data_IF_012636305566
#
_entry.id   IF_012636305566
#
_cell.length_a   1.000
_cell.length_b   1.000
_cell.length_c   1.000
_cell.angle_alpha   90.00
_cell.angle_beta   90.00
_cell.angle_gamma   90.00
#
_symmetry.space_group_name_H-M   'P 1'
#
loop_
_entity.id
_entity.type
_entity.pdbx_description
1 polymer ?
#
# COMPACT_ATOMS: atom_id res chain seq x y z
N UNK A 1 -6.36 -12.34 -9.01
CA UNK A 1 -6.81 -13.46 -8.36
C UNK A 1 -7.04 -13.36 -6.41
N UNK A 2 -5.81 -13.09 -6.42
CA UNK A 2 -5.64 -12.33 -5.20
C UNK A 2 -6.99 -11.81 -3.84
N UNK A 3 -6.61 -10.32 -5.07
CA UNK A 3 -7.96 -9.41 -4.17
C UNK A 3 -9.44 -10.19 -3.98
N UNK A 4 -10.06 -10.93 -5.12
CA UNK A 4 -11.55 -11.64 -4.96
C UNK A 4 -11.57 -12.81 -4.09
N UNK A 5 -10.14 -13.97 -4.28
CA UNK A 5 -10.67 -15.31 -4.09
C UNK A 5 -9.42 -15.30 -2.45
N UNK A 6 -9.07 -14.31 -1.92
CA UNK A 6 -7.85 -14.96 -1.08
C UNK A 6 -8.59 -15.66 0.31
N UNK A 7 -9.76 -16.19 0.80
CA UNK A 7 -9.97 -16.80 1.35
C UNK A 7 -9.85 -18.52 0.70
N UNK A 8 -9.93 -18.87 -0.46
CA UNK A 8 -9.64 -19.93 -0.81
C UNK A 8 -7.96 -20.32 -1.27
N UNK A 9 -7.13 -19.40 -0.92
CA UNK A 9 -6.00 -19.82 -0.92
C UNK A 9 -5.58 -20.53 -0.02
N UNK A 10 -6.18 -21.82 0.27
CA UNK A 10 -5.98 -22.95 1.30
C UNK A 10 -6.06 -24.55 0.36
N UNK A 11 -6.24 -25.13 1.49
CA UNK A 11 -6.67 -26.92 1.12
C UNK A 11 -8.25 -26.62 1.49
N UNK A 12 -8.99 -27.25 0.63
CA UNK A 12 -10.27 -27.20 0.86
C UNK A 12 -10.21 -27.97 2.67
N UNK A 13 -11.21 -27.78 3.21
CA UNK A 13 -11.59 -28.44 4.79
C UNK A 13 -12.94 -29.41 4.53
N UNK A 14 -12.78 -30.50 5.00
CA UNK A 14 -14.11 -31.79 4.96
C UNK A 14 -15.12 -31.27 5.31
N UNK A 15 -15.21 -29.83 6.32
CA UNK A 15 -16.89 -29.20 6.63
C UNK A 15 -16.84 -28.37 5.57
N UNK A 16 -16.30 -27.99 4.99
CA UNK A 16 -16.51 -26.79 3.64
C UNK A 16 -17.57 -27.03 2.79
N UNK A 17 -18.48 -25.93 2.45
CA UNK A 17 -19.74 -25.99 1.50
C UNK A 17 -19.25 -26.84 -0.09
N UNK A 18 -20.03 -27.27 -0.28
CA UNK A 18 -19.49 -27.51 -1.89
C UNK A 18 -18.92 -26.80 -2.69
N UNK A 19 -19.39 -25.23 -2.95
CA UNK A 19 -18.81 -23.98 -3.32
C UNK A 19 -17.66 -24.00 -3.06
N UNK A 20 -17.24 -23.98 -1.54
CA UNK A 20 -16.37 -23.49 -1.25
C UNK A 20 -15.16 -24.19 -1.63
N UNK A 21 -15.15 -25.68 -1.89
CA UNK A 21 -14.31 -27.01 -2.09
C UNK A 21 -14.06 -26.25 -3.45
N UNK A 22 -14.80 -26.29 -4.94
CA UNK A 22 -14.49 -25.72 -5.97
C UNK A 22 -14.23 -24.78 -5.72
N UNK A 23 -13.73 -23.79 -5.44
CA UNK A 23 -13.50 -22.39 -5.40
C UNK A 23 -11.64 -22.88 -4.85
N UNK A 24 -11.53 -23.28 -4.16
CA UNK A 24 -10.15 -23.57 -3.17
C UNK A 24 -9.70 -24.23 -4.36
N UNK A 25 -10.28 -25.42 -4.93
CA UNK A 25 -10.04 -26.55 -6.00
C UNK A 25 -9.82 -25.30 -7.15
N UNK A 26 -10.71 -24.74 -7.70
CA UNK A 26 -10.12 -24.06 -8.85
C UNK A 26 -9.02 -22.91 -8.47
N UNK A 27 -8.51 -21.75 -7.65
CA UNK A 27 -7.76 -20.87 -6.78
C UNK A 27 -6.06 -22.29 -7.42
N UNK A 28 -6.35 -23.73 -6.57
CA UNK A 28 -5.35 -24.19 -6.67
C UNK A 28 -4.76 -25.00 -7.97
N UNK A 29 -5.48 -25.05 -9.04
CA UNK A 29 -5.48 -25.06 -10.65
C UNK A 29 -5.45 -23.88 -11.46
N UNK A 30 -5.52 -22.71 -10.99
CA UNK A 30 -5.21 -22.00 -11.46
C UNK A 30 -3.49 -21.28 -11.33
N UNK A 31 -3.14 -21.84 -9.90
CA UNK A 31 -1.57 -21.96 -9.77
C UNK A 31 -0.72 -22.95 -10.44
N UNK A 32 -1.24 -24.09 -10.59
CA UNK A 32 -0.55 -25.31 -11.18
C UNK A 32 -0.36 -24.86 -12.47
N UNK A 33 -1.34 -24.14 -13.40
CA UNK A 33 -1.61 -23.79 -14.68
C UNK A 33 -0.42 -23.16 -14.41
N UNK A 34 -0.43 -21.97 -14.13
CA UNK A 34 0.30 -21.04 -14.15
C UNK A 34 2.06 -21.21 -13.65
N UNK A 35 2.30 -22.44 -12.67
CA UNK A 35 3.50 -23.24 -12.98
C UNK A 35 3.71 -23.96 -14.42
N UNK A 36 3.03 -24.58 -14.60
CA UNK A 36 3.08 -25.18 -16.14
C UNK A 36 3.78 -24.37 -17.45
N UNK A 37 2.61 -23.28 -17.22
CA UNK A 37 3.53 -22.29 -18.05
C UNK A 37 4.71 -21.80 -18.11
N UNK A 38 4.99 -21.12 -17.00
CA UNK A 38 6.21 -20.87 -16.62
C UNK A 38 7.06 -22.01 -16.88
N UNK A 39 6.88 -23.10 -16.46
CA UNK A 39 7.74 -24.01 -17.50
C UNK A 39 7.94 -24.68 -18.60
N UNK A 40 6.45 -23.56 -19.18
CA UNK A 40 7.10 -24.05 -20.73
C UNK A 40 7.65 -22.68 -21.38
N UNK A 41 7.86 -21.76 -20.88
CA UNK A 41 8.71 -20.37 -20.75
C UNK A 41 10.20 -20.85 -20.35
N UNK A 42 10.55 -21.32 -19.64
CA UNK A 42 11.65 -21.75 -19.02
C UNK A 42 11.94 -22.33 -19.72
N UNK A 43 11.29 -23.96 -20.64
CA UNK A 43 11.87 -24.85 -21.43
C UNK A 43 12.26 -23.82 -22.79
N UNK A 44 11.67 -22.81 -23.06
CA UNK A 44 11.69 -22.13 -24.41
C UNK A 44 13.11 -21.12 -24.10
N UNK A 45 13.31 -20.72 -23.11
CA UNK A 45 14.55 -19.92 -23.01
C UNK A 45 15.87 -20.35 -23.43
N UNK A 46 15.49 -22.15 -23.02
CA UNK A 46 16.72 -22.98 -23.58
C UNK A 46 17.73 -23.34 -21.76
N UNK A 47 18.63 -24.02 -21.90
CA UNK A 47 19.67 -24.56 -21.20
C UNK A 47 20.91 -23.13 -20.55
N UNK A 48 20.96 -22.75 -21.60
CA UNK A 48 21.65 -21.39 -21.64
C UNK A 48 21.07 -19.90 -21.07
N UNK A 49 19.89 -19.74 -21.13
CA UNK A 49 19.03 -18.67 -20.11
C UNK A 49 19.09 -18.91 -18.96
N UNK A 50 19.34 -17.57 -18.22
CA UNK A 50 18.88 -17.16 -17.10
C UNK A 50 17.60 -16.38 -16.86
N UNK A 51 16.77 -17.51 -16.42
CA UNK A 51 15.07 -17.00 -16.21
C UNK A 51 14.96 -16.57 -14.71
N UNK A 52 14.43 -15.38 -14.61
CA UNK A 52 14.20 -14.60 -13.49
C UNK A 52 12.81 -14.68 -13.06
N UNK A 53 12.07 -15.06 -12.18
CA UNK A 53 10.41 -14.79 -11.69
C UNK A 53 10.47 -14.13 -10.39
N UNK A 54 9.71 -12.81 -10.69
CA UNK A 54 9.49 -11.91 -9.44
C UNK A 54 8.26 -11.48 -9.60
N UNK A 55 7.89 -11.17 -8.11
CA UNK A 55 6.57 -10.29 -7.97
C UNK A 55 7.05 -8.72 -7.26
N UNK A 56 6.00 -7.72 -7.94
CA UNK A 56 6.55 -6.73 -7.71
C UNK A 56 5.94 -6.60 -5.94
N UNK A 57 5.01 -7.10 -5.41
CA UNK A 57 4.58 -7.07 -4.15
C UNK A 57 4.34 -8.83 -4.01
N UNK A 58 3.98 -8.64 -2.30
CA UNK A 58 2.95 -9.98 -2.09
C UNK A 58 1.27 -9.64 -2.07
N UNK A 59 0.60 -10.80 -1.46
CA UNK A 59 -0.87 -10.40 -0.87
C UNK A 59 -1.07 -11.41 0.44
N UNK A 60 -1.88 -11.24 0.78
CA UNK A 60 -2.45 -10.97 1.79
C UNK A 60 -3.72 -10.74 2.18
N UNK A 61 -4.69 -11.34 3.21
CA UNK A 61 -6.11 -10.88 4.06
C UNK A 61 -6.75 -9.62 3.90
N UNK A 62 -7.05 -9.30 3.28
CA UNK A 62 -7.57 -7.56 3.64
C UNK A 62 -7.84 -7.68 5.37
N UNK A 63 -7.13 -6.10 5.87
CA UNK A 63 -7.62 -5.80 7.23
C UNK A 63 -8.52 -6.22 7.77
N UNK A 64 -9.03 -6.39 9.14
CA UNK A 64 -10.43 -6.05 9.41
C UNK A 64 -10.66 -5.11 10.72
N UNK A 65 -9.48 -4.14 11.10
CA UNK A 65 -9.82 -3.11 11.68
C UNK A 65 -9.17 -1.26 10.75
N UNK A 66 -9.26 -0.67 11.15
CA UNK A 66 -9.04 0.81 10.61
C UNK A 66 -8.77 1.46 11.95
N UNK A 67 -7.76 2.07 11.32
CA UNK A 67 -7.12 3.36 11.76
C UNK A 67 -7.24 4.99 11.34
N UNK A 68 -7.78 5.18 11.62
CA UNK A 68 -8.50 6.72 11.21
C UNK A 68 -7.47 7.96 11.42
N UNK A 69 -6.25 7.89 10.73
CA UNK A 69 -4.93 8.93 10.79
C UNK A 69 -5.27 9.90 10.84
N UNK A 70 -6.16 10.69 10.37
CA UNK A 70 -6.96 12.36 9.60
C UNK A 70 -7.81 12.37 10.99
N UNK A 71 -8.52 11.40 11.76
CA UNK A 71 -9.15 12.17 12.76
C UNK A 71 -8.42 12.11 13.96
N UNK A 72 -7.07 11.08 14.12
CA UNK A 72 -6.16 10.94 14.88
C UNK A 72 -5.40 12.66 15.29
N UNK A 73 -4.82 13.12 13.72
CA UNK A 73 -4.50 14.35 13.77
C UNK A 73 -5.00 15.34 14.12
N UNK A 74 -6.56 15.33 13.71
CA UNK A 74 -7.51 16.30 14.36
C UNK A 74 -7.92 16.84 15.47
N UNK A 75 -7.30 16.00 16.47
CA UNK A 75 -7.73 15.46 17.75
C UNK A 75 -6.81 16.45 18.93
N UNK A 76 -5.17 15.85 17.87
CA UNK A 76 -4.28 16.39 18.32
C UNK A 76 -4.14 18.14 18.32
N UNK A 77 -4.95 18.91 17.19
CA UNK A 77 -5.59 19.78 16.75
C UNK A 77 -3.95 20.03 15.79
N UNK A 78 -3.59 18.99 15.10
CA UNK A 78 -2.51 19.37 14.09
C UNK A 78 -3.00 19.16 12.57
N UNK A 79 -4.06 18.96 12.28
CA UNK A 79 -5.11 19.21 11.47
C UNK A 79 -6.45 20.32 11.03
N UNK A 80 -6.76 20.58 10.01
CA UNK A 80 -7.16 21.85 9.62
C UNK A 80 -8.31 20.64 8.94
N UNK A 81 -9.69 21.77 8.76
CA UNK A 81 -10.77 20.95 7.94
C UNK A 81 -10.96 22.21 7.25
N UNK A 82 -11.29 22.01 5.96
CA UNK A 82 -11.99 23.01 4.56
C UNK A 82 -13.16 22.95 5.15
N UNK A 83 -13.64 24.99 5.91
CA UNK A 83 -14.82 25.30 6.05
C UNK A 83 -15.48 25.42 4.92
N UNK A 84 -16.71 24.81 4.77
CA UNK A 84 -17.73 25.25 4.10
C UNK A 84 -18.29 26.18 3.98
N UNK A 85 -17.86 26.90 3.69
CA UNK A 85 -18.24 28.50 4.16
C UNK A 85 -19.83 28.22 2.89
N UNK A 86 -20.97 28.54 3.76
CA UNK A 86 -22.03 28.92 2.58
C UNK A 86 -23.32 28.38 2.27
N UNK A 87 -22.54 26.94 2.39
CA UNK A 87 -23.81 25.63 2.23
C UNK A 87 -24.48 25.25 3.87
N UNK A 88 -25.41 26.05 4.16
CA UNK A 88 -26.11 25.31 5.38
C UNK A 88 -26.73 23.76 4.79
N UNK A 89 -25.81 23.29 4.86
CA UNK A 89 -25.64 21.73 5.06
C UNK A 89 -26.60 21.21 5.58
N UNK A 90 -28.19 21.17 5.47
CA UNK A 90 -29.04 20.23 6.13
C UNK A 90 -29.04 18.43 5.88
N UNK A 91 -28.04 18.14 5.51
CA UNK A 91 -27.80 16.87 5.43
C UNK A 91 -26.12 16.38 5.21
N UNK A 92 -25.50 17.14 6.21
CA UNK A 92 -24.23 16.27 6.96
C UNK A 92 -24.80 15.40 8.12
N UNK A 93 -25.38 13.86 7.46
CA UNK A 93 -25.08 12.70 8.42
C UNK A 93 -23.87 12.86 9.53
N UNK A 94 -22.79 13.05 9.74
CA UNK A 94 -21.83 13.01 10.57
C UNK A 94 -22.27 14.10 11.64
N UNK A 95 -22.95 15.32 11.23
CA UNK A 95 -23.03 15.96 12.06
C UNK A 95 -24.21 16.44 12.63
N UNK A 96 -25.36 15.83 12.48
CA UNK A 96 -26.06 14.95 13.42
C UNK A 96 -26.02 13.90 14.00
N UNK A 97 -25.02 12.97 13.69
CA UNK A 97 -24.92 11.76 14.30
C UNK A 97 -23.42 12.71 15.41
N UNK A 98 -22.98 13.61 15.59
CA UNK A 98 -22.33 14.29 16.68
C UNK A 98 -23.25 15.02 17.19
N UNK A 99 -23.96 15.53 16.84
CA UNK A 99 -24.72 16.09 17.95
C UNK A 99 -25.89 15.16 18.25
N UNK A 100 -25.81 13.89 18.22
CA UNK A 100 -26.79 12.94 18.98
C UNK A 100 -25.53 12.24 19.57
N UNK A 101 -24.34 12.30 19.66
CA UNK A 101 -23.52 11.75 19.90
C UNK A 101 -23.47 9.98 19.95
N UNK A 102 -23.37 10.15 18.45
CA UNK A 102 -23.74 8.52 17.51
C UNK A 102 -22.39 8.68 16.98
N UNK A 103 -21.44 7.71 17.41
CA UNK A 103 -20.15 7.40 16.36
C UNK A 103 -20.58 6.84 15.10
N UNK A 104 -19.75 7.31 14.16
CA UNK A 104 -20.14 6.85 12.97
C UNK A 104 -20.02 5.26 13.03
N UNK A 105 -19.03 4.53 13.02
CA UNK A 105 -18.76 3.09 13.16
C UNK A 105 -19.61 2.52 14.12
N UNK A 106 -20.21 2.97 14.85
CA UNK A 106 -21.42 2.28 15.66
C UNK A 106 -23.06 2.70 14.93
N UNK A 107 -23.56 3.20 13.85
CA UNK A 107 -23.82 3.66 13.10
C UNK A 107 -24.56 2.60 12.08
N UNK A 108 -23.34 1.82 12.08
CA UNK A 108 -23.41 0.63 10.89
C UNK A 108 -24.14 -0.34 11.11
N UNK A 109 -23.84 -0.97 12.67
CA UNK A 109 -24.34 -1.87 13.46
C UNK A 109 -25.93 -2.04 13.56
N UNK A 110 -26.10 -0.17 13.93
CA UNK A 110 -27.98 0.06 14.10
C UNK A 110 -28.34 -0.03 12.55
N UNK A 111 -28.20 0.11 11.89
CA UNK A 111 -28.67 0.58 10.75
C UNK A 111 -28.82 -1.11 9.87
N UNK A 112 -27.95 -2.12 9.99
CA UNK A 112 -28.56 -3.45 9.92
C UNK A 112 -29.50 -3.95 10.42
N UNK A 113 -30.06 -3.42 11.19
CA UNK A 113 -31.78 -4.05 12.62
C UNK A 113 -32.39 -3.39 11.66
N UNK A 114 -32.15 -2.23 10.89
CA UNK A 114 -33.49 -1.67 9.96
C UNK A 114 -34.17 -2.10 8.78
N UNK A 115 -35.69 -2.25 8.40
CA UNK A 115 -36.24 -2.71 7.36
C UNK A 115 -35.33 -2.03 6.12
N UNK A 116 -35.12 -2.78 5.12
CA UNK A 116 -34.26 -2.99 4.18
C UNK A 116 -34.98 -1.35 3.61
N UNK A 117 -36.12 -1.03 3.41
CA UNK A 117 -36.19 0.25 2.48
C UNK A 117 -36.01 1.75 3.20
N UNK A 118 -35.62 1.49 4.95
CA UNK A 118 -35.60 2.92 5.55
C UNK A 118 -33.78 2.88 4.94
N UNK A 119 -33.27 1.81 5.43
CA UNK A 119 -31.47 1.11 5.23
C UNK A 119 -31.70 1.99 4.23
N UNK A 120 -32.02 1.33 2.66
CA UNK A 120 -31.80 1.86 1.61
C UNK A 120 -31.98 3.57 1.51
N UNK A 121 -32.80 3.72 2.22
CA UNK A 121 -33.01 5.50 2.40
C UNK A 121 -32.00 6.19 2.98
N UNK A 122 -31.67 5.63 3.95
CA UNK A 122 -30.59 6.26 4.67
C UNK A 122 -29.38 6.29 4.55
N UNK A 123 -28.79 4.98 3.65
CA UNK A 123 -27.52 4.73 3.46
C UNK A 123 -27.35 5.41 2.02
N UNK A 124 -28.60 5.43 1.19
CA UNK A 124 -27.87 6.70 0.26
C UNK A 124 -27.90 8.07 0.36
N UNK A 125 -27.99 8.55 1.57
CA UNK A 125 -27.89 9.98 2.13
C UNK A 125 -26.80 10.00 2.84
N UNK A 126 -26.70 8.80 3.57
CA UNK A 126 -25.27 8.91 3.79
C UNK A 126 -23.59 9.14 3.32
N UNK A 127 -24.37 7.98 2.03
CA UNK A 127 -23.33 7.60 0.80
C UNK A 127 -23.19 8.79 0.24
N UNK A 128 -23.89 9.67 -0.18
CA UNK A 128 -24.13 11.22 -1.01
C UNK A 128 -23.62 12.70 0.30
N UNK A 129 -23.04 12.17 1.55
CA UNK A 129 -22.23 12.70 2.79
C UNK A 129 -21.18 13.12 2.09
N UNK A 130 -20.58 13.89 1.97
CA UNK A 130 -18.67 14.47 1.57
C UNK A 130 -18.07 14.16 2.73
N UNK A 131 -17.45 13.56 3.00
CA UNK A 131 -16.05 13.53 3.62
C UNK A 131 -15.86 14.77 4.01
N UNK A 132 -15.46 15.24 5.34
CA UNK A 132 -15.08 16.90 5.54
C UNK A 132 -13.73 16.78 4.59
N UNK A 133 -13.03 17.72 3.74
CA UNK A 133 -12.03 17.69 3.46
C UNK A 133 -10.91 18.41 4.05
N UNK A 134 -9.94 17.79 4.12
CA UNK A 134 -8.48 18.41 4.95
C UNK A 134 -8.05 19.48 4.31
N UNK A 135 -7.90 20.80 4.77
CA UNK A 135 -7.77 22.07 4.25
C UNK A 135 -5.75 21.62 5.10
N UNK A 136 -5.25 20.88 3.79
CA UNK A 136 -3.80 20.89 3.50
C UNK A 136 -3.20 22.34 4.33
N UNK A 137 -3.24 23.51 3.28
CA UNK A 137 -2.48 24.71 3.74
C UNK A 137 -2.51 25.49 4.85
N UNK A 138 -3.71 24.81 5.50
CA UNK A 138 -3.97 25.50 6.82
C UNK A 138 -3.73 24.25 8.26
N UNK A 139 -3.33 22.94 7.93
CA UNK A 139 -2.47 22.21 8.98
C UNK A 139 -1.33 22.16 8.92
N UNK A 140 -0.98 21.82 10.20
CA UNK A 140 0.40 21.68 10.40
C UNK A 140 0.98 20.11 10.23
N UNK A 141 0.08 18.93 10.04
CA UNK A 141 0.59 17.89 9.33
C UNK A 141 -0.69 17.17 8.79
N UNK A 142 -0.77 16.23 7.92
CA UNK A 142 -1.06 15.15 6.94
C UNK A 142 -1.26 13.87 6.51
N UNK A 143 -2.00 13.46 6.86
CA UNK A 143 -1.79 11.78 5.90
C UNK A 143 -1.58 11.90 4.53
N UNK A 144 -0.50 11.15 4.14
CA UNK A 144 -0.29 10.65 2.70
C UNK A 144 -0.84 9.14 2.58
N UNK A 145 -2.04 8.91 1.80
CA UNK A 145 -1.91 7.80 1.63
C UNK A 145 -0.88 7.24 0.64
N UNK A 146 -0.04 6.20 1.22
CA UNK A 146 0.87 5.62 0.29
C UNK A 146 0.30 3.83 0.44
N UNK A 147 0.22 3.21 0.83
CA UNK A 147 -0.49 1.74 0.56
C UNK A 147 -1.13 1.21 2.01
N UNK A 148 -2.00 0.21 1.97
CA UNK A 148 -3.18 -0.34 2.94
C UNK A 148 -2.90 0.11 4.39
N UNK A 149 -1.74 -0.88 4.87
CA UNK A 149 -0.77 -0.20 5.96
C UNK A 149 0.43 0.70 6.37
N UNK A 150 0.26 0.86 5.27
CA UNK A 150 1.46 1.77 5.45
C UNK A 150 1.08 3.54 4.47
N UNK A 151 1.57 4.14 5.85
CA UNK A 151 1.11 5.74 4.95
C UNK A 151 2.01 7.06 5.51
N UNK A 152 2.14 7.76 4.43
CA UNK A 152 2.89 9.03 5.06
C UNK A 152 2.35 9.85 5.86
N UNK A 153 3.37 10.53 6.26
CA UNK A 153 2.58 11.64 7.29
C UNK A 153 3.68 13.07 7.02
N UNK A 154 3.02 13.91 6.17
CA UNK A 154 3.48 15.20 5.97
C UNK A 154 3.40 16.24 6.69
N UNK A 155 4.25 17.35 7.29
CA UNK A 155 4.63 18.67 7.62
C UNK A 155 5.11 19.47 7.57
N UNK A 156 3.66 20.38 7.42
CA UNK A 156 3.65 21.98 7.00
C UNK A 156 4.53 22.39 7.17
N UNK A 157 5.24 22.33 8.29
CA UNK A 157 6.35 23.08 9.35
C UNK A 157 7.80 23.41 8.91
N UNK A 158 8.31 24.23 9.54
CA UNK A 158 9.74 24.40 8.52
C UNK A 158 11.16 24.80 10.03
N UNK A 159 12.09 23.93 9.84
CA UNK A 159 13.24 24.58 11.37
C UNK A 159 12.65 24.21 12.36
N UNK A 160 12.98 24.44 13.78
CA UNK A 160 12.44 23.73 14.53
C UNK A 160 11.72 23.66 15.01
N UNK A 161 10.34 24.12 14.45
CA UNK A 161 9.07 23.89 14.99
C UNK A 161 8.64 22.52 13.83
N UNK A 162 9.40 21.92 12.37
CA UNK A 162 9.09 21.03 11.79
C UNK A 162 9.34 19.75 13.13
N UNK A 163 10.85 19.72 13.69
CA UNK A 163 12.00 18.62 14.01
C UNK A 163 11.10 18.49 15.53
N UNK A 164 10.57 19.78 15.95
CA UNK A 164 9.57 19.36 17.04
C UNK A 164 8.42 18.46 17.11
N UNK A 165 7.25 19.31 15.97
CA UNK A 165 5.67 18.46 15.97
C UNK A 165 6.98 16.90 15.30
N UNK A 166 7.62 16.80 14.66
CA UNK A 166 8.26 15.42 14.18
C UNK A 166 8.13 14.35 15.38
N UNK A 167 9.29 14.78 16.06
CA UNK A 167 9.03 14.45 17.76
C UNK A 167 8.07 13.90 18.26
N UNK A 168 7.37 14.87 18.28
CA UNK A 168 5.66 14.79 19.16
C UNK A 168 4.79 13.48 18.55
N UNK A 169 4.69 13.99 16.49
CA UNK A 169 4.15 12.78 16.10
C UNK A 169 4.40 11.72 16.71
N UNK A 170 5.83 11.38 16.30
CA UNK A 170 6.34 10.10 16.25
C UNK A 170 6.05 9.62 18.02
N UNK A 171 6.19 10.22 19.09
CA UNK A 171 5.68 9.95 20.41
C UNK A 171 4.05 9.18 20.14
N UNK A 172 3.75 9.91 20.63
CA UNK A 172 2.00 9.63 20.32
C UNK A 172 1.18 8.81 19.37
N UNK A 173 2.11 8.62 17.84
CA UNK A 173 2.08 7.49 17.10
C UNK A 173 2.15 5.77 18.34
N UNK A 174 3.23 5.77 18.69
CA UNK A 174 3.64 5.08 19.55
C UNK A 174 1.96 4.20 20.30
N UNK A 175 1.75 5.33 20.80
CA UNK A 175 0.73 5.18 21.74
C UNK A 175 -0.58 4.40 21.37
N UNK A 176 -0.62 4.84 19.81
CA UNK A 176 -1.89 4.18 19.52
C UNK A 176 -1.98 2.43 19.89
N UNK A 177 -2.72 2.30 20.59
CA UNK A 177 -3.34 1.07 20.95
C UNK A 177 -4.66 0.57 20.54
N UNK A 178 -4.80 -0.64 20.05
CA UNK A 178 -6.20 -1.42 20.01
C UNK A 178 -7.04 -0.95 21.08
N UNK A 179 -8.26 -0.61 21.22
CA UNK A 179 -9.42 -0.39 22.55
C UNK A 179 -10.05 -2.08 23.27
N UNK A 180 -10.05 -2.76 22.09
CA UNK A 180 -10.39 -4.19 22.44
C UNK A 180 -9.59 -5.15 22.82
N UNK A 181 -8.55 -5.27 21.83
CA UNK A 181 -7.21 -5.83 22.48
C UNK A 181 -6.36 -5.41 23.45
N UNK A 182 -5.89 -3.99 23.79
CA UNK A 182 -5.01 -3.05 23.94
C UNK A 182 -3.19 -3.30 23.23
N UNK A 183 -3.57 -4.05 22.56
CA UNK A 183 -2.25 -4.21 21.69
C UNK A 183 -1.95 -2.73 20.76
N UNK A 184 -0.49 -2.55 21.01
CA UNK A 184 0.10 -1.54 19.90
C UNK A 184 -0.19 -1.96 18.10
N UNK A 185 -0.65 -0.76 17.73
CA UNK A 185 -1.23 -1.29 16.50
C UNK A 185 -0.10 -0.62 15.54
N UNK A 186 0.65 0.61 15.70
CA UNK A 186 1.97 0.90 15.18
C UNK A 186 3.25 -0.01 15.00
N UNK A 187 3.75 -0.67 13.97
CA UNK A 187 4.35 -1.58 13.87
C UNK A 187 6.09 -1.18 14.15
N UNK A 188 6.29 0.16 12.84
CA UNK A 188 7.49 1.17 12.71
C UNK A 188 7.00 2.33 12.11
N UNK A 189 7.75 3.38 12.08
CA UNK A 189 7.99 4.61 11.92
C UNK A 189 9.03 4.96 11.63
N UNK A 190 9.42 4.92 10.61
CA UNK A 190 10.99 5.24 9.41
C UNK A 190 10.78 7.33 9.25
N UNK A 191 12.15 7.72 8.99
CA UNK A 191 11.97 9.12 8.99
C UNK A 191 12.16 8.49 7.03
N UNK A 192 11.29 9.26 6.10
CA UNK A 192 11.56 9.53 5.08
C UNK A 192 13.17 9.69 4.36
N UNK A 193 13.97 10.32 5.15
CA UNK A 193 15.11 10.77 4.35
C UNK A 193 16.19 9.45 4.55
N UNK A 194 15.49 8.27 5.30
CA UNK A 194 16.68 6.99 5.76
C UNK A 194 16.04 6.00 4.90
N UNK A 195 15.38 6.24 3.92
CA UNK A 195 15.05 5.25 2.61
C UNK A 195 14.97 6.16 1.21
N UNK A 196 14.46 7.22 0.59
CA UNK A 196 14.43 7.83 -0.23
C UNK A 196 15.21 9.48 -0.43
N UNK A 197 16.12 9.16 -1.28
CA UNK A 197 17.53 9.99 -1.91
C UNK A 197 17.02 10.22 -2.79
N UNK A 198 17.77 11.18 -3.62
CA UNK A 198 17.87 12.08 -4.86
C UNK A 198 16.94 13.16 -5.21
N UNK A 199 16.81 13.55 -5.91
CA UNK A 199 16.17 15.15 -6.24
C UNK A 199 14.85 15.23 -6.57
N UNK A 200 14.06 14.14 -6.10
CA UNK A 200 12.54 13.86 -5.70
C UNK A 200 12.70 13.39 -4.48
N UNK A 201 13.65 13.49 -3.33
CA UNK A 201 13.25 12.99 -2.00
C UNK A 201 12.30 14.06 -1.58
N UNK A 202 12.46 15.33 -2.01
CA UNK A 202 11.82 16.16 -1.45
C UNK A 202 9.96 16.44 -1.71
N UNK A 203 9.69 15.45 -2.50
CA UNK A 203 8.12 14.82 -3.05
C UNK A 203 7.92 14.06 -1.65
N UNK A 204 8.49 13.08 -1.23
CA UNK A 204 8.09 12.08 -0.32
C UNK A 204 7.64 12.30 1.22
N UNK A 205 6.70 12.06 1.98
CA UNK A 205 6.30 12.55 2.96
C UNK A 205 7.39 12.48 3.68
N UNK A 206 7.23 13.00 5.24
CA UNK A 206 8.43 13.54 6.39
C UNK A 206 8.58 12.07 7.56
N UNK A 207 7.41 11.55 7.46
CA UNK A 207 6.90 10.38 8.17
C UNK A 207 6.95 9.11 7.33
N UNK A 208 7.11 7.65 7.38
CA UNK A 208 6.45 6.94 7.09
C UNK A 208 6.15 5.87 7.87
N UNK A 209 5.49 5.42 8.09
CA UNK A 209 4.26 5.04 9.23
C UNK A 209 3.31 3.41 8.67
N UNK A 210 4.47 1.99 9.45
CA UNK A 210 3.40 1.34 8.99
C UNK A 210 2.89 0.46 10.46
N UNK A 211 1.51 0.29 10.03
CA UNK A 211 0.58 -0.46 11.29
C UNK A 211 0.76 -2.28 10.94
N UNK A 212 0.45 -3.24 12.07
CA UNK A 212 0.29 -4.67 12.15
C UNK A 212 -0.89 -4.61 10.35
N UNK A 213 -0.16 -5.40 10.22
CA UNK A 213 -1.26 -6.12 8.82
C UNK A 213 -2.74 -6.66 9.06
N UNK A 214 -2.90 -6.76 10.54
CA UNK A 214 -4.65 -6.71 10.78
C UNK A 214 -5.26 -5.21 9.99
N UNK A 215 -4.49 -4.23 10.18
CA UNK A 215 -5.10 -3.24 10.35
C UNK A 215 -4.51 -2.32 8.90
N UNK A 216 -5.98 -1.61 8.61
CA UNK A 216 -5.39 -0.57 7.48
C UNK A 216 -5.82 0.93 7.83
N UNK A 217 -5.42 2.12 7.27
CA UNK A 217 -5.58 3.26 7.42
C UNK A 217 -6.46 3.66 7.01
N UNK A 218 -7.21 4.74 7.30
CA UNK A 218 -8.43 5.46 6.95
C UNK A 218 -8.41 6.89 7.01
N UNK A 219 -8.64 7.54 5.80
CA UNK A 219 -8.14 9.23 5.59
C UNK A 219 -9.50 10.12 5.67
N UNK A 220 -10.84 8.95 5.71
CA UNK A 220 -11.90 10.02 5.84
C UNK A 220 -11.94 10.63 7.32
N UNK A 221 -12.42 12.12 7.27
CA UNK A 221 -12.55 12.56 8.57
C UNK A 221 -14.09 12.29 8.85
N UNK A 222 -13.86 12.24 10.64
CA UNK A 222 -15.16 11.99 10.72
C UNK A 222 -15.45 12.06 12.40
N UNK A 223 -16.96 11.67 13.19
CA UNK A 223 -17.04 11.16 14.27
C UNK A 223 -16.55 9.77 14.69
N UNK A 224 -15.78 9.40 15.05
CA UNK A 224 -15.99 7.54 15.44
C UNK A 224 -15.50 7.45 17.09
N UNK A 225 -15.97 6.40 17.17
CA UNK A 225 -15.85 5.91 18.71
C UNK A 225 -14.49 5.91 19.43
N UNK A 226 -13.50 5.49 18.80
CA UNK A 226 -12.30 5.16 18.56
C UNK A 226 -11.11 5.38 17.43
N UNK A 227 -9.77 6.10 17.92
CA UNK A 227 -9.04 6.28 16.08
C UNK A 227 -9.04 4.79 15.67
N UNK A 228 -8.55 3.69 15.98
CA UNK A 228 -9.03 2.16 15.76
C UNK A 228 -10.17 1.52 15.92
N UNK A 229 -11.16 1.67 14.83
CA UNK A 229 -12.09 0.65 14.72
C UNK A 229 -12.08 -1.20 14.03
N UNK A 230 -13.36 -1.59 14.12
CA UNK A 230 -13.73 -2.50 13.42
C UNK A 230 -14.66 -2.40 12.07
N UNK A 231 -14.05 -2.47 11.04
CA UNK A 231 -14.77 -2.52 9.51
C UNK A 231 -15.69 -3.59 9.49
N UNK A 232 -17.40 -2.67 9.47
CA UNK A 232 -18.10 -3.27 9.81
C UNK A 232 -19.21 -3.75 8.44
N UNK A 233 -18.26 -3.34 7.05
CA UNK A 233 -18.80 -4.05 6.21
C UNK A 233 -18.08 -4.72 5.43
N UNK A 234 -18.18 -5.90 5.53
CA UNK A 234 -16.71 -6.70 4.60
C UNK A 234 -16.42 -6.10 3.31
N UNK A 235 -15.35 -6.19 3.64
CA UNK A 235 -14.36 -5.40 1.54
C UNK A 235 -14.92 -6.17 0.67
N UNK A 236 -15.13 -5.48 -0.53
CA UNK A 236 -15.90 -6.35 -1.67
C UNK A 236 -13.93 -6.74 -2.39
N UNK A 237 -13.46 -6.15 -1.86
CA UNK A 237 -12.16 -6.93 -1.71
C UNK A 237 -11.32 -7.79 -0.46
N UNK A 238 -11.41 -8.97 -0.79
CA UNK A 238 -10.76 -10.38 0.01
C UNK A 238 -9.41 -10.04 0.72
N UNK A 239 -8.77 -9.79 -0.73
CA UNK A 239 -7.30 -9.65 -0.51
C UNK A 239 -6.65 -8.38 -0.80
N UNK A 240 -5.53 -8.42 -0.21
CA UNK A 240 -5.09 -6.53 -0.55
C UNK A 240 -3.44 -7.37 -0.56
N UNK A 241 -2.29 -6.43 -1.44
CA UNK A 241 -0.92 -6.86 -1.23
C UNK A 241 -0.14 -6.65 -0.09
N UNK A 242 0.90 -7.24 -0.06
CA UNK A 242 1.91 -7.35 0.72
C UNK A 242 3.57 -6.50 0.53
N UNK A 243 4.10 -6.80 1.37
CA UNK A 243 5.63 -5.78 0.95
C UNK A 243 6.27 -7.33 0.81
N UNK A 244 6.90 -8.30 1.28
CA UNK A 244 7.12 -9.47 0.61
C UNK A 244 6.34 -10.52 -0.37
N UNK A 245 6.87 -9.87 -1.67
CA UNK A 245 6.86 -10.84 -2.62
C UNK A 245 7.97 -12.20 -3.22
N UNK A 246 7.83 -12.41 -3.91
CA UNK A 246 8.71 -13.84 -4.43
C UNK A 246 9.76 -13.04 -6.05
N UNK A 247 10.64 -13.78 -5.15
CA UNK A 247 12.08 -14.09 -6.20
C UNK A 247 12.34 -15.06 -6.87
N UNK A 248 12.92 -15.65 -7.63
CA UNK A 248 12.87 -17.27 -8.18
C UNK A 248 13.92 -17.11 -9.08
N UNK A 249 15.37 -17.71 -9.08
CA UNK A 249 16.15 -17.53 -10.44
C UNK A 249 16.26 -19.04 -10.63
N UNK A 250 16.87 -18.96 -12.29
CA UNK A 250 17.22 -20.35 -12.43
C UNK A 250 17.81 -20.11 -13.69
N UNK A 251 18.59 -20.99 -13.72
CA UNK A 251 19.89 -20.81 -15.18
C UNK A 251 21.09 -21.32 -14.45
N UNK A 252 22.08 -21.57 -16.04
CA UNK A 252 23.56 -21.95 -15.37
C UNK A 252 24.84 -21.15 -14.90
N UNK A 253 23.93 -20.02 -14.46
CA UNK A 253 24.98 -18.90 -13.75
C UNK A 253 24.74 -19.28 -12.27
N UNK A 254 23.27 -19.56 -12.09
CA UNK A 254 22.78 -19.67 -11.07
C UNK A 254 22.87 -20.56 -10.05
N UNK A 255 23.29 -20.39 -7.98
CA UNK A 255 23.24 -21.09 -7.40
C UNK A 255 21.93 -21.85 -6.66
N UNK A 256 21.58 -22.57 -6.65
CA UNK A 256 20.79 -22.96 -5.79
C UNK A 256 20.69 -22.53 -4.13
N UNK A 257 20.01 -22.43 -3.48
CA UNK A 257 19.94 -22.25 -2.04
C UNK A 257 18.78 -23.18 -1.72
N UNK A 258 19.13 -23.85 -0.19
CA UNK A 258 18.43 -24.48 0.91
C UNK A 258 17.41 -23.77 1.29
N UNK A 259 17.56 -22.71 1.38
CA UNK A 259 17.07 -21.83 2.46
C UNK A 259 16.23 -20.28 1.62
N UNK A 260 15.42 -19.99 1.79
CA UNK A 260 15.10 -18.35 1.68
C UNK A 260 16.14 -17.23 1.62
N UNK A 261 16.46 -16.42 1.23
CA UNK A 261 17.83 -15.61 1.13
C UNK A 261 16.99 -14.76 2.01
N UNK A 262 17.50 -14.10 2.94
CA UNK A 262 17.21 -13.11 4.24
C UNK A 262 17.25 -11.39 3.61
N UNK A 263 16.83 -10.41 3.34
CA UNK A 263 17.24 -9.47 3.21
C UNK A 263 17.28 -9.05 1.80
N UNK A 264 16.71 -9.56 0.65
CA UNK A 264 16.28 -9.31 -0.75
C UNK A 264 15.57 -7.88 -0.91
N UNK A 265 16.02 -7.14 -1.46
CA UNK A 265 15.27 -5.69 -2.06
C UNK A 265 14.68 -6.01 -3.53
N UNK A 266 13.70 -5.12 -4.13
CA UNK A 266 13.16 -5.41 -5.31
C UNK A 266 14.14 -4.96 -6.02
N UNK A 267 14.77 -3.70 -5.42
CA UNK A 267 16.32 -2.77 -6.43
C UNK A 267 17.34 -3.56 -6.75
N UNK A 268 17.21 -4.68 -5.74
CA UNK A 268 18.48 -5.59 -6.43
C UNK A 268 18.21 -6.29 -7.56
N UNK A 269 17.06 -6.86 -8.32
CA UNK A 269 16.79 -7.09 -9.40
C UNK A 269 17.17 -6.95 -10.61
N UNK A 270 17.63 -5.52 -11.02
CA UNK A 270 18.36 -5.00 -11.85
C UNK A 270 19.42 -4.83 -11.90
N UNK A 271 20.09 -4.51 -11.02
CA UNK A 271 21.91 -4.82 -10.87
C UNK A 271 22.22 -5.69 -11.03
N UNK A 272 21.46 -6.97 -10.19
CA UNK A 272 21.89 -8.59 -10.78
C UNK A 272 21.39 -8.68 -12.16
N UNK A 273 20.44 -8.55 -12.80
CA UNK A 273 20.15 -9.15 -14.31
C UNK A 273 21.25 -8.11 -15.28
N UNK A 274 21.66 -7.04 -14.85
CA UNK A 274 22.75 -6.13 -15.45
C UNK A 274 24.13 -6.95 -15.39
N UNK A 275 24.78 -7.03 -14.17
CA UNK A 275 25.65 -7.95 -14.02
C UNK A 275 25.53 -9.31 -14.90
N UNK A 276 24.60 -10.02 -14.36
CA UNK A 276 24.14 -11.83 -15.62
C UNK A 276 24.49 -11.24 -16.94
N UNK A 277 24.14 -10.03 -17.60
CA UNK A 277 24.20 -9.95 -18.89
C UNK A 277 25.31 -9.41 -19.54
N UNK A 278 26.43 -9.05 -18.67
CA UNK A 278 27.61 -8.58 -19.16
C UNK A 278 27.88 -7.23 -19.59
N UNK A 279 26.39 -6.61 -18.30
CA UNK A 279 26.44 -4.89 -18.58
C UNK A 279 26.63 -4.21 -16.94
N UNK A 280 28.17 -3.00 -17.31
CA UNK A 280 28.26 -2.80 -16.22
C UNK A 280 27.18 -2.11 -15.33
N UNK A 281 27.12 -2.21 -14.14
CA UNK A 281 26.27 -2.03 -13.23
C UNK A 281 25.68 -0.29 -13.11
N UNK A 282 25.11 0.51 -13.31
CA UNK A 282 25.06 2.06 -13.27
C UNK A 282 24.82 2.46 -11.42
N UNK A 283 26.57 3.27 -11.61
CA UNK A 283 26.82 3.43 -10.02
C UNK A 283 25.79 3.98 -9.17
N UNK A 284 24.20 4.54 -9.84
CA UNK A 284 23.60 5.35 -8.78
C UNK A 284 22.26 4.59 -9.33
N UNK A 285 22.48 3.41 -9.24
CA UNK A 285 21.24 2.48 -8.93
C UNK A 285 21.21 2.17 -6.75
N UNK A 286 20.12 1.71 -6.03
CA UNK A 286 19.93 1.89 -4.96
C UNK A 286 20.29 0.33 -4.64
N UNK A 287 19.86 -0.34 -5.49
CA UNK A 287 20.20 -2.09 -5.38
C UNK A 287 21.64 -2.53 -5.64
N UNK A 288 21.62 -3.63 -5.25
CA UNK A 288 22.64 -4.24 -5.26
C UNK A 288 22.69 -5.50 -5.74
N UNK A 289 23.66 -5.72 -6.55
CA UNK A 289 24.46 -7.29 -7.30
C UNK A 289 24.26 -8.54 -6.06
N UNK A 290 22.98 -9.41 -6.53
CA UNK A 290 22.69 -10.33 -5.31
C UNK A 290 24.35 -12.21 -5.47
N UNK A 291 25.21 -11.51 -5.32
CA UNK A 291 26.40 -12.09 -5.22
C UNK A 291 26.19 -13.73 -5.23
N UNK A 292 25.32 -13.76 -3.90
CA UNK A 292 24.73 -14.92 -3.10
C UNK A 292 23.75 -16.11 -4.31
N UNK A 293 23.68 -15.47 -5.11
CA UNK A 293 22.64 -16.24 -6.36
C UNK A 293 23.43 -16.57 -7.03
N UNK A 294 24.94 -16.32 -7.78
CA UNK A 294 25.61 -16.62 -8.64
C UNK A 294 26.74 -17.53 -8.06
N UNK A 295 26.90 -18.49 -8.90
CA UNK A 295 28.12 -19.06 -9.21
C UNK A 295 29.83 -18.86 -8.98
N UNK A 296 30.29 -19.32 -7.89
CA UNK A 296 31.99 -18.33 -7.68
C UNK A 296 32.73 -18.74 -8.72
N UNK A 297 32.52 -19.19 -9.81
CA UNK A 297 33.13 -19.62 -11.06
C UNK A 297 33.04 -18.74 -12.10
N UNK A 298 31.91 -18.29 -11.96
CA UNK A 298 31.03 -16.94 -13.15
C UNK A 298 31.52 -15.40 -12.04
N UNK A 299 31.34 -15.31 -10.70
CA UNK A 299 31.96 -14.18 -10.08
C UNK A 299 33.70 -14.17 -10.40
N UNK A 300 34.19 -15.41 -10.63
CA UNK A 300 35.34 -15.15 -10.50
C UNK A 300 35.96 -14.76 -12.19
N UNK A 301 35.39 -14.97 -13.01
CA UNK A 301 35.60 -14.90 -14.53
C UNK A 301 34.92 -13.50 -14.90
N UNK A 302 33.96 -13.03 -14.35
CA UNK A 302 33.43 -11.88 -14.74
C UNK A 302 33.40 -10.78 -13.47
N UNK A 303 34.30 -9.91 -12.73
CA UNK A 303 33.93 -9.17 -12.03
C UNK A 303 33.16 -8.42 -12.21
N UNK A 304 32.57 -7.73 -11.44
CA UNK A 304 31.36 -6.57 -11.15
C UNK A 304 32.35 -5.78 -11.37
N UNK A 305 31.24 -4.93 -12.47
CA UNK A 305 32.03 -3.54 -13.25
C UNK A 305 30.95 -2.42 -12.76
N UNK A 306 31.15 -1.22 -12.32
CA UNK A 306 30.79 -0.20 -11.74
C UNK A 306 30.65 0.82 -13.07
N UNK A 307 29.71 1.13 -13.99
CA UNK A 307 28.94 1.73 -14.89
C UNK A 307 29.19 3.51 -14.25
N UNK A 308 29.33 4.21 -15.43
CA UNK A 308 28.86 5.79 -14.84
C UNK A 308 27.25 5.72 -14.78
N UNK A 309 27.25 6.74 -13.89
CA UNK A 309 25.80 7.41 -13.35
C UNK A 309 24.91 7.72 -14.80
N UNK A 310 23.51 6.76 -14.74
CA UNK A 310 22.90 7.17 -15.74
C UNK A 310 21.92 8.85 -15.58
N UNK A 311 21.74 8.85 -14.29
CA UNK A 311 20.98 10.18 -13.94
C UNK A 311 19.77 9.82 -13.48
N UNK A 312 18.61 10.73 -13.29
CA UNK A 312 17.70 10.30 -13.23
C UNK A 312 16.28 10.88 -14.62
N UNK A 313 15.58 9.82 -14.84
CA UNK A 313 14.76 9.77 -15.73
C UNK A 313 13.63 10.48 -14.71
N UNK A 314 12.42 10.88 -15.37
CA UNK A 314 13.05 12.48 -16.42
C UNK A 314 13.72 12.61 -15.72
N UNK A 315 14.86 13.84 -16.46
CA UNK A 315 15.47 14.84 -16.06
C UNK A 315 14.82 16.03 -15.16
N UNK A 316 15.27 15.94 -14.25
CA UNK A 316 15.12 17.15 -13.58
C UNK A 316 14.76 18.80 -14.12
N UNK A 317 15.20 18.93 -14.82
CA UNK A 317 14.84 19.65 -15.43
C UNK A 317 13.67 19.96 -16.27
N UNK A 318 12.82 18.44 -16.99
CA UNK A 318 11.86 18.06 -17.16
C UNK A 318 11.07 18.70 -16.29
N UNK A 319 10.51 19.78 -16.04
CA UNK A 319 9.14 20.12 -15.50
C UNK A 319 8.45 19.60 -16.60
N UNK A 320 7.62 18.26 -15.59
CA UNK A 320 6.23 18.11 -15.84
C UNK A 320 5.67 19.40 -15.13
N UNK A 321 5.21 20.55 -15.95
CA UNK A 321 4.41 21.41 -15.62
C UNK A 321 3.48 20.21 -15.34
N UNK A 322 2.48 20.78 -14.53
CA UNK A 322 0.88 20.71 -14.72
C UNK A 322 0.74 21.18 -16.40
N UNK A 323 0.95 20.58 -17.07
CA UNK A 323 0.25 20.53 -18.25
C UNK A 323 -0.88 20.26 -17.83
N UNK A 324 -1.64 21.24 -17.49
CA UNK A 324 -3.64 20.84 -17.56
C UNK A 324 -3.78 20.07 -18.60
N UNK A 325 -3.96 18.64 -17.46
CA UNK A 325 -3.95 17.17 -17.86
C UNK A 325 -5.12 17.34 -18.58
N UNK A 326 -5.22 17.67 -20.40
CA UNK A 326 -6.38 18.01 -20.67
C UNK A 326 -7.64 17.29 -19.93
N UNK A 327 -8.78 17.52 -19.97
CA UNK A 327 -10.30 16.43 -19.35
C UNK A 327 -10.13 15.57 -20.06
N UNK A 328 -9.92 15.37 -21.33
CA UNK A 328 -9.70 13.90 -21.99
C UNK A 328 -8.47 13.19 -21.74
N UNK A 329 -7.39 13.90 -21.75
CA UNK A 329 -6.22 13.04 -20.66
C UNK A 329 -6.25 12.52 -19.61
N UNK A 330 -6.89 13.22 -18.93
CA UNK A 330 -7.41 12.77 -17.68
C UNK A 330 -8.61 11.56 -17.53
N UNK A 331 -9.70 12.18 -18.27
CA UNK A 331 -10.55 10.91 -18.60
C UNK A 331 -10.08 9.50 -18.97
N UNK A 332 -8.79 9.74 -20.18
CA UNK A 332 -7.87 8.49 -20.48
C UNK A 332 -7.00 7.73 -19.41
N UNK A 333 -6.47 8.65 -18.58
CA UNK A 333 -5.97 8.04 -17.47
C UNK A 333 -6.72 7.31 -16.47
N UNK A 334 -7.90 7.65 -16.38
CA UNK A 334 -8.80 7.17 -15.42
C UNK A 334 -9.75 6.09 -15.86
N UNK A 335 -9.77 5.63 -17.38
CA UNK A 335 -9.92 4.80 -18.23
C UNK A 335 -8.98 3.52 -18.01
N UNK A 336 -7.59 3.87 -18.53
CA UNK A 336 -6.86 2.90 -17.87
C UNK A 336 -6.37 2.55 -16.89
N UNK A 337 -6.49 3.24 -15.71
CA UNK A 337 -6.37 3.11 -14.33
C UNK A 337 -7.83 2.15 -13.65
N UNK A 338 -8.95 2.35 -14.36
CA UNK A 338 -9.77 1.71 -14.05
C UNK A 338 -10.08 -0.01 -14.55
N UNK A 339 -9.73 0.24 -15.93
CA UNK A 339 -9.38 -1.08 -16.65
C UNK A 339 -7.89 -1.94 -15.95
N UNK A 340 -7.53 -0.83 -15.41
CA UNK A 340 -5.90 -2.16 -14.34
C UNK A 340 -6.59 -1.94 -13.04
N UNK A 341 -7.63 -1.59 -12.61
CA UNK A 341 -8.32 -1.70 -11.45
C UNK A 341 -8.13 -0.95 -10.56
N UNK A 342 -6.93 0.17 -10.39
CA UNK A 342 -6.84 1.16 -9.66
C UNK A 342 -7.86 2.00 -9.11
N UNK A 343 -9.08 2.32 -10.34
CA UNK A 343 -10.40 3.30 -9.81
C UNK A 343 -11.51 2.47 -9.71
N UNK A 344 -12.21 2.40 -8.82
CA UNK A 344 -13.84 1.77 -8.87
C UNK A 344 -15.01 3.18 -9.71
#
# INVERSE_FOLDING_TARGET
MGHYLWPYHRSPDPNDSPEVQVLCQGVRQHYVRLDEIIGDMVAQAGEDATVVVMSDHGMGPKHTKRVHGNFWLQQHGWLSTLQTNGVRSLTNADNWLRRLGVPRDKLGRLMLRLPNLARRQIVKKAAKTHSTSVNTDQSQAYFVPIYDNVAGIRINLTGADKDHLYQKIRQELQEIVDPETGEAVVEQICQSEDYYHGPYAINIPDLIVIIKPDYGWGYQLGHYSSVVTKVIKPHLLQGDHRLDGVFIAHGPAVSSQTEPLPNLSIEDVAPTLLYLMGVPVPSDMDGRVLTEIVQSNVLAAQPIEMGQPLGFWPDPEIKFYDEIISDEDEEEIRLRLQALGYLE
#
